data_IF_451277073004
#
_entry.id   IF_451277073004
#
_cell.length_a   1.000
_cell.length_b   1.000
_cell.length_c   1.000
_cell.angle_alpha   90.00
_cell.angle_beta   90.00
_cell.angle_gamma   90.00
#
_symmetry.space_group_name_H-M   'P 1'
#
loop_
_entity.id
_entity.type
_entity.pdbx_description
1 polymer ?
#
# COMPACT_ATOMS: atom_id res chain seq x y z
N UNK A 1 22.64 16.10 -28.57
CA UNK A 1 21.08 16.02 -27.95
C UNK A 1 21.19 14.04 -27.57
N UNK A 2 21.42 14.15 -26.03
CA UNK A 2 21.34 13.29 -25.03
C UNK A 2 19.42 13.25 -24.74
N UNK A 3 19.06 12.46 -25.19
CA UNK A 3 17.52 11.74 -24.44
C UNK A 3 18.13 10.90 -23.41
N UNK A 4 17.99 11.67 -22.34
CA UNK A 4 17.70 10.95 -21.21
C UNK A 4 16.77 10.32 -20.90
N UNK A 5 17.26 8.81 -21.58
CA UNK A 5 16.54 7.75 -21.85
C UNK A 5 16.07 7.48 -19.97
N UNK A 6 14.69 7.97 -19.43
CA UNK A 6 14.27 7.90 -18.51
C UNK A 6 14.33 5.81 -18.00
N UNK A 7 15.21 5.70 -17.20
CA UNK A 7 15.07 4.35 -17.15
C UNK A 7 13.46 3.87 -16.74
N UNK A 8 13.13 2.98 -16.63
CA UNK A 8 12.08 2.03 -16.81
C UNK A 8 11.70 1.74 -15.32
N UNK A 9 10.81 1.73 -14.89
CA UNK A 9 10.34 1.45 -13.65
C UNK A 9 10.61 0.12 -12.90
N UNK A 10 11.42 -0.17 -12.00
CA UNK A 10 11.96 -0.88 -11.29
C UNK A 10 10.89 -2.17 -9.87
N UNK A 11 10.90 -2.83 -10.03
CA UNK A 11 10.24 -4.00 -9.42
C UNK A 11 10.79 -5.20 -9.34
N UNK A 12 10.58 -6.24 -8.17
CA UNK A 12 11.19 -7.21 -7.60
C UNK A 12 12.96 -7.01 -7.79
N UNK A 13 13.55 -8.11 -8.46
CA UNK A 13 14.77 -8.26 -8.49
C UNK A 13 15.53 -6.92 -9.31
N UNK A 14 14.56 -6.43 -9.93
CA UNK A 14 15.49 -5.02 -10.81
C UNK A 14 15.63 -4.08 -9.68
N UNK A 15 14.55 -4.09 -8.76
CA UNK A 15 14.30 -2.71 -7.83
C UNK A 15 15.44 -3.09 -6.47
N UNK A 16 15.65 -4.45 -6.11
CA UNK A 16 16.48 -4.88 -5.39
C UNK A 16 17.97 -5.37 -5.57
N UNK A 17 17.84 -5.48 -7.18
CA UNK A 17 19.61 -6.17 -7.32
C UNK A 17 20.59 -4.72 -6.61
N UNK A 18 20.69 -3.50 -6.28
CA UNK A 18 21.81 -3.11 -6.05
C UNK A 18 21.48 -2.26 -4.36
N UNK A 19 21.32 -2.78 -3.80
CA UNK A 19 20.55 -2.45 -2.30
C UNK A 19 21.71 -2.99 -1.46
N UNK A 20 22.20 -2.14 -0.04
CA UNK A 20 23.28 -2.72 0.79
C UNK A 20 23.02 -3.89 1.62
N UNK A 21 21.34 -4.87 1.06
CA UNK A 21 20.46 -5.99 1.87
C UNK A 21 20.88 -7.12 0.69
N UNK A 22 21.47 -8.36 1.51
CA UNK A 22 21.12 -9.44 0.03
C UNK A 22 20.02 -9.68 0.66
N UNK A 23 19.14 -10.42 -0.64
CA UNK A 23 18.00 -10.92 -0.86
C UNK A 23 17.77 -12.17 -1.34
N UNK A 24 18.16 -13.33 -0.75
CA UNK A 24 18.55 -14.53 -0.98
C UNK A 24 17.22 -15.08 -1.77
N UNK A 25 16.99 -16.37 -2.86
CA UNK A 25 15.72 -16.67 -3.50
C UNK A 25 15.48 -17.59 -2.38
N UNK A 26 14.77 -17.52 -1.86
CA UNK A 26 13.67 -18.75 -1.02
C UNK A 26 12.71 -19.38 -1.85
N UNK A 27 12.68 -20.54 -1.32
CA UNK A 27 11.12 -21.32 -1.79
C UNK A 27 9.84 -20.48 -1.19
N UNK A 28 9.21 -20.28 -2.08
CA UNK A 28 7.87 -19.17 -1.85
C UNK A 28 7.08 -20.48 -0.81
N UNK A 29 6.58 -20.07 0.60
CA UNK A 29 6.00 -21.20 1.30
C UNK A 29 4.63 -20.96 0.96
N UNK A 30 3.93 -21.99 0.58
CA UNK A 30 2.50 -22.51 0.81
C UNK A 30 1.84 -20.84 1.61
N UNK A 31 0.67 -20.48 0.88
CA UNK A 31 -0.07 -20.05 1.70
C UNK A 31 -0.86 -20.49 2.54
N UNK A 32 -1.21 -20.04 4.10
CA UNK A 32 -2.36 -21.12 4.49
C UNK A 32 -3.98 -20.72 4.52
N UNK A 33 -4.62 -21.79 4.54
CA UNK A 33 -6.04 -21.12 4.37
C UNK A 33 -6.67 -19.94 4.97
N UNK A 34 -6.08 -19.24 6.03
CA UNK A 34 -6.41 -17.84 6.73
C UNK A 34 -6.01 -16.91 6.11
N UNK A 35 -5.04 -16.99 5.14
CA UNK A 35 -4.41 -15.67 4.21
C UNK A 35 -5.22 -15.87 2.93
N UNK A 36 -6.36 -15.49 2.96
CA UNK A 36 -7.38 -15.26 1.91
C UNK A 36 -8.17 -14.36 1.86
N UNK A 37 -8.34 -13.30 0.92
CA UNK A 37 -8.73 -12.09 0.69
C UNK A 37 -10.43 -12.49 -0.06
N UNK A 38 -11.62 -12.37 0.30
CA UNK A 38 -12.81 -11.85 -0.54
C UNK A 38 -12.43 -11.15 -1.60
N UNK A 39 -12.11 -11.54 -3.06
CA UNK A 39 -11.71 -10.64 -4.02
C UNK A 39 -13.19 -10.05 -4.75
N UNK A 40 -13.90 -8.87 -3.95
CA UNK A 40 -14.63 -8.37 -4.70
C UNK A 40 -14.54 -7.13 -5.91
N UNK A 41 -14.96 -7.37 -7.14
CA UNK A 41 -15.04 -6.30 -7.77
C UNK A 41 -15.99 -5.80 -8.60
N UNK A 42 -16.84 -5.31 -7.32
CA UNK A 42 -18.37 -4.72 -7.91
C UNK A 42 -18.14 -3.54 -8.49
N UNK A 43 -19.35 -2.93 -9.01
CA UNK A 43 -19.59 -1.69 -9.74
C UNK A 43 -18.50 -0.35 -8.99
N UNK A 44 -18.64 0.01 -8.05
CA UNK A 44 -17.94 0.61 -7.47
C UNK A 44 -16.26 0.43 -7.23
N UNK A 45 -15.83 -0.35 -6.96
CA UNK A 45 -14.63 -0.95 -7.46
C UNK A 45 -14.25 -0.75 -8.79
N UNK A 46 -14.15 -0.64 -9.79
CA UNK A 46 -14.07 0.03 -11.41
C UNK A 46 -14.38 1.03 -11.35
N UNK A 47 -15.67 1.84 -10.81
CA UNK A 47 -15.71 2.97 -10.77
C UNK A 47 -14.44 3.97 -9.96
N UNK A 48 -14.38 3.62 -8.64
CA UNK A 48 -13.29 4.17 -8.06
C UNK A 48 -11.77 4.13 -8.83
N UNK A 49 -11.14 3.14 -9.99
CA UNK A 49 -10.70 2.36 -10.61
C UNK A 49 -10.42 3.64 -11.81
N UNK A 50 -11.08 3.76 -12.32
CA UNK A 50 -11.91 4.55 -13.75
C UNK A 50 -11.17 6.06 -13.35
N UNK A 51 -11.73 6.61 -12.25
CA UNK A 51 -11.96 7.94 -11.80
C UNK A 51 -10.10 8.08 -11.28
N UNK A 52 -9.86 7.43 -10.68
CA UNK A 52 -8.06 7.47 -10.23
C UNK A 52 -7.49 7.73 -11.76
N UNK A 53 -7.66 6.95 -12.53
CA UNK A 53 -6.49 7.36 -13.90
C UNK A 53 -7.09 8.42 -14.42
N UNK A 54 -8.50 8.78 -14.68
CA UNK A 54 -8.87 10.30 -15.37
C UNK A 54 -8.12 11.23 -14.49
N UNK A 55 -8.40 11.00 -13.23
CA UNK A 55 -7.97 12.51 -12.49
C UNK A 55 -5.98 12.66 -12.26
N UNK A 56 -5.51 11.15 -12.84
CA UNK A 56 -4.33 11.16 -12.56
C UNK A 56 -3.09 10.87 -11.61
N UNK A 57 -3.88 10.33 -10.66
CA UNK A 57 -3.55 10.01 -9.13
C UNK A 57 -3.55 8.59 -8.81
N UNK A 58 -2.34 8.38 -7.95
CA UNK A 58 -1.92 7.13 -7.30
C UNK A 58 -2.12 6.58 -6.35
N UNK A 59 -2.48 5.59 -6.19
CA UNK A 59 -2.60 4.97 -4.59
C UNK A 59 -1.78 3.78 -4.27
N UNK A 60 -1.78 3.23 -2.90
CA UNK A 60 -1.12 2.48 -2.25
C UNK A 60 -1.38 1.33 -2.61
N UNK A 61 -2.95 1.48 -2.84
CA UNK A 61 -3.78 0.34 -2.68
C UNK A 61 -3.20 -0.40 -4.64
N UNK A 62 -3.00 0.06 -5.26
CA UNK A 62 -2.54 -0.35 -6.39
C UNK A 62 -1.33 -0.84 -6.87
N UNK A 63 -0.55 0.47 -6.03
CA UNK A 63 1.16 0.49 -6.14
C UNK A 63 1.75 -0.75 -5.54
N UNK A 64 0.93 -1.30 -4.34
CA UNK A 64 1.94 -1.78 -3.52
C UNK A 64 0.93 -3.39 -3.38
N UNK A 65 0.72 -3.68 -4.45
CA UNK A 65 -0.06 -5.10 -4.22
C UNK A 65 -0.86 -5.05 -3.46
N UNK A 66 -1.96 -4.34 -2.97
CA UNK A 66 -2.56 -4.51 -2.06
C UNK A 66 -3.53 -5.96 -1.80
N UNK A 67 -3.92 -6.54 -0.82
CA UNK A 67 -5.00 -7.75 -1.36
C UNK A 67 -6.31 -7.44 -0.68
N UNK A 68 -6.39 -6.17 0.10
CA UNK A 68 -7.70 -5.57 0.48
C UNK A 68 -8.32 -4.55 -0.08
N UNK A 69 -7.49 -3.99 -1.50
CA UNK A 69 -8.24 -3.04 -2.56
C UNK A 69 -9.89 -3.10 -2.84
N UNK A 70 -10.29 -4.55 -3.38
CA UNK A 70 -11.97 -4.99 -3.25
C UNK A 70 -12.43 -4.12 -2.18
N UNK A 71 -11.80 -4.73 -1.36
CA UNK A 71 -13.06 -4.73 0.35
C UNK A 71 -12.77 -2.73 0.22
N UNK A 72 -11.70 -2.18 0.39
CA UNK A 72 -11.57 -0.64 0.39
C UNK A 72 -12.13 0.07 -0.23
N UNK A 73 -12.04 -0.48 -1.42
CA UNK A 73 -12.96 0.41 -2.63
C UNK A 73 -14.30 0.30 -2.70
N UNK A 74 -14.93 -0.87 -2.47
CA UNK A 74 -16.21 -1.12 -2.14
C UNK A 74 -17.00 0.08 -1.30
N UNK A 75 -15.81 -0.13 0.54
CA UNK A 75 -16.39 0.66 1.70
C UNK A 75 -16.31 2.21 0.99
N UNK A 76 -15.74 2.66 -0.11
CA UNK A 76 -15.31 4.14 -0.34
C UNK A 76 -13.90 4.34 0.63
N UNK A 77 -13.19 3.24 0.70
CA UNK A 77 -11.94 3.67 1.69
C UNK A 77 -10.55 3.73 0.30
N UNK A 78 -9.99 4.95 0.37
CA UNK A 78 -8.93 4.50 -0.17
C UNK A 78 -7.15 5.55 0.18
N UNK A 79 -6.21 4.79 0.04
CA UNK A 79 -5.31 5.71 0.47
C UNK A 79 -3.92 6.27 -0.68
N UNK A 80 -4.13 7.56 -0.70
CA UNK A 80 -3.43 8.19 -1.87
C UNK A 80 -2.18 7.98 -1.74
N UNK A 81 -1.30 7.73 -2.91
CA UNK A 81 0.17 8.08 -3.06
C UNK A 81 0.22 9.73 -3.64
N UNK A 82 0.89 10.62 -3.13
CA UNK A 82 0.80 11.94 -3.49
C UNK A 82 2.67 11.70 -3.98
N UNK A 83 2.98 12.40 -4.93
CA UNK A 83 3.86 13.03 -5.83
C UNK A 83 4.71 11.72 -6.52
N UNK A 84 3.70 11.30 -6.99
CA UNK A 84 3.64 9.77 -8.58
C UNK A 84 3.60 8.57 -7.97
N UNK A 85 3.53 7.66 -8.58
CA UNK A 85 3.83 6.12 -8.50
C UNK A 85 5.29 5.78 -8.40
N UNK A 86 6.32 6.65 -8.42
CA UNK A 86 7.77 6.22 -8.46
C UNK A 86 8.45 6.49 -6.44
N UNK A 87 8.83 5.47 -6.07
CA UNK A 87 9.78 5.62 -5.08
C UNK A 87 11.02 6.03 -5.73
N UNK A 88 11.66 6.57 -4.63
CA UNK A 88 13.50 6.88 -4.98
C UNK A 88 13.92 6.28 -4.30
N UNK A 89 13.50 5.23 -2.75
CA UNK A 89 14.01 4.25 -2.14
C UNK A 89 13.59 3.31 -2.79
N UNK A 90 14.63 1.74 -2.15
CA UNK A 90 14.71 0.55 -2.65
C UNK A 90 14.39 -0.58 -2.05
N UNK A 91 13.04 -0.14 -0.99
CA UNK A 91 12.54 -1.15 0.30
C UNK A 91 12.12 -2.81 0.04
N UNK A 92 13.36 -3.37 0.12
CA UNK A 92 12.98 -5.07 -0.48
C UNK A 92 11.92 -5.74 0.00
N UNK A 93 11.27 -5.34 0.85
CA UNK A 93 9.34 -5.34 0.88
C UNK A 93 8.57 -4.91 0.44
N UNK A 94 8.72 -3.84 -0.24
CA UNK A 94 8.01 -3.12 -0.84
C UNK A 94 7.41 -3.06 -2.88
N UNK A 95 6.13 -3.29 -2.91
CA UNK A 95 6.38 -3.45 -4.20
C UNK A 95 6.13 -1.80 -4.93
N UNK A 96 6.29 -0.88 -4.74
CA UNK A 96 6.14 0.68 -4.91
C UNK A 96 7.43 0.64 -6.12
N UNK A 97 7.22 0.96 -7.32
CA UNK A 97 7.93 1.03 -8.19
C UNK A 97 9.53 1.62 -7.95
N UNK A 98 10.28 1.88 -8.37
CA UNK A 98 11.63 2.75 -7.96
C UNK A 98 12.28 3.25 -9.80
N UNK A 99 12.02 4.48 -9.58
CA UNK A 99 12.74 4.96 -10.84
C UNK A 99 13.04 6.58 -10.16
N UNK A 100 13.00 7.63 -11.48
CA UNK A 100 13.15 8.96 -11.07
C UNK A 100 11.56 9.66 -11.16
N UNK A 101 10.98 9.90 -10.31
CA UNK A 101 9.83 10.99 -10.15
C UNK A 101 9.71 12.13 -11.14
N UNK A 102 8.86 12.07 -11.70
CA UNK A 102 8.76 13.26 -12.40
C UNK A 102 8.42 14.83 -11.73
N UNK A 103 8.40 15.78 -12.14
CA UNK A 103 8.06 16.65 -11.26
C UNK A 103 7.13 17.00 -10.61
N UNK A 104 6.76 17.38 -9.58
CA UNK A 104 5.51 17.10 -8.51
C UNK A 104 4.73 18.14 -9.33
N UNK A 105 3.44 17.92 -9.59
CA UNK A 105 2.07 18.03 -10.49
C UNK A 105 2.11 19.07 -9.21
N UNK A 106 1.66 20.55 -9.39
CA UNK A 106 0.91 21.80 -8.73
C UNK A 106 -0.59 21.80 -8.20
N UNK A 107 -1.21 20.71 -9.36
CA UNK A 107 -2.67 20.63 -9.06
C UNK A 107 -2.95 19.39 -8.57
N UNK A 108 -1.86 18.54 -8.06
CA UNK A 108 -2.19 17.40 -6.95
C UNK A 108 -3.52 17.56 -6.72
N UNK A 109 -3.10 18.57 -5.60
CA UNK A 109 -4.18 18.72 -4.24
C UNK A 109 -5.75 19.01 -4.57
N UNK A 110 -5.76 20.14 -6.05
CA UNK A 110 -6.58 20.19 -5.86
C UNK A 110 -7.64 18.83 -7.14
N UNK A 111 -6.47 17.71 -7.59
CA UNK A 111 -7.35 16.83 -7.99
C UNK A 111 -7.67 16.05 -7.08
N UNK A 112 -7.00 15.57 -6.34
CA UNK A 112 -7.15 14.73 -5.17
C UNK A 112 -8.77 15.16 -4.02
N UNK A 113 -8.62 16.76 -3.99
CA UNK A 113 -10.06 17.05 -3.61
C UNK A 113 -11.11 16.84 -4.27
N UNK A 114 -11.17 17.00 -5.56
CA UNK A 114 -12.25 17.41 -6.43
C UNK A 114 -12.30 15.42 -6.36
N UNK A 115 -11.41 14.68 -6.64
CA UNK A 115 -11.75 13.11 -6.67
C UNK A 115 -12.60 12.53 -5.63
N UNK A 116 -11.90 12.87 -4.25
CA UNK A 116 -12.85 12.60 -3.14
C UNK A 116 -14.03 13.39 -2.75
N UNK A 117 -14.07 14.23 -3.57
CA UNK A 117 -15.54 15.12 -3.33
C UNK A 117 -16.73 14.16 -4.05
N UNK A 118 -15.76 14.08 -5.64
CA UNK A 118 -16.85 12.87 -6.93
C UNK A 118 -17.09 11.68 -6.23
N UNK A 119 -16.32 10.91 -5.46
CA UNK A 119 -16.65 9.74 -5.07
C UNK A 119 -17.23 9.54 -3.87
N UNK A 120 -17.47 10.04 -2.55
CA UNK A 120 -17.77 10.35 -1.52
C UNK A 120 -17.50 9.13 -0.60
N UNK A 121 -15.83 9.55 -0.81
CA UNK A 121 -14.86 9.10 0.17
C UNK A 121 -15.68 9.25 1.63
N UNK A 122 -15.39 8.08 2.24
CA UNK A 122 -15.77 8.41 3.72
C UNK A 122 -14.56 8.94 4.70
N UNK A 123 -13.91 8.37 4.48
CA UNK A 123 -12.02 8.74 4.59
C UNK A 123 -10.97 8.10 3.77
N UNK A 124 -10.01 9.16 4.41
CA UNK A 124 -9.30 8.92 3.09
C UNK A 124 -7.80 9.21 3.86
N UNK A 125 -6.64 8.28 3.43
CA UNK A 125 -5.49 8.37 4.10
C UNK A 125 -4.58 9.16 3.00
N UNK A 126 -3.94 9.83 3.38
CA UNK A 126 -2.84 10.44 2.72
C UNK A 126 -1.27 9.70 3.53
N UNK A 127 -0.47 9.43 2.79
CA UNK A 127 0.80 9.21 3.12
C UNK A 127 1.96 9.83 2.45
N UNK A 128 3.19 10.36 3.39
CA UNK A 128 4.08 10.86 2.91
C UNK A 128 5.15 10.50 4.15
N UNK A 129 6.54 10.45 3.76
CA UNK A 129 7.47 10.11 4.84
C UNK A 129 7.62 10.94 6.46
N UNK A 130 8.06 9.92 6.90
CA UNK A 130 8.39 10.34 8.42
C UNK A 130 8.43 11.71 9.40
N UNK A 131 7.77 11.97 10.05
CA UNK A 131 8.33 12.56 11.55
C UNK A 131 7.53 11.86 12.50
N UNK A 132 7.82 12.20 14.29
CA UNK A 132 8.02 11.04 14.87
C UNK A 132 6.61 11.87 16.09
N UNK A 133 6.21 10.77 16.50
CA UNK A 133 4.64 10.74 17.27
C UNK A 133 4.19 8.90 17.06
N UNK A 134 3.63 8.29 17.55
CA UNK A 134 3.04 6.90 17.37
C UNK A 134 2.07 7.32 18.40
N UNK A 135 0.97 6.97 18.11
CA UNK A 135 -0.90 7.20 19.22
C UNK A 135 -1.14 5.68 18.36
N UNK A 136 -0.92 5.60 17.03
CA UNK A 136 -1.80 4.29 16.81
C UNK A 136 -1.04 3.01 16.37
N UNK A 137 -0.60 2.24 16.47
CA UNK A 137 -0.40 1.05 15.89
C UNK A 137 -1.01 -0.17 15.15
N UNK A 138 -0.36 -0.53 14.05
CA UNK A 138 -0.85 -1.46 13.34
C UNK A 138 0.07 -2.63 12.76
N UNK A 139 -0.04 -3.44 12.92
CA UNK A 139 0.66 -5.08 12.96
C UNK A 139 -0.12 -6.10 12.08
N UNK A 140 0.76 -6.27 10.76
CA UNK A 140 0.38 -7.13 9.85
C UNK A 140 1.12 -8.10 9.48
N UNK A 141 0.48 -9.39 8.61
CA UNK A 141 1.52 -10.39 8.11
C UNK A 141 2.30 -9.31 6.40
N UNK A 142 3.51 -10.08 6.61
CA UNK A 142 3.87 -9.51 5.62
C UNK A 142 3.86 -10.63 4.30
N UNK A 143 3.53 -10.20 3.06
CA UNK A 143 2.92 -11.73 1.97
C UNK A 143 4.31 -10.28 0.83
N UNK A 144 5.14 -11.07 0.81
CA UNK A 144 5.88 -11.08 -0.75
C UNK A 144 5.06 -10.47 -1.92
N UNK A 145 5.31 -9.54 -2.27
CA UNK A 145 4.67 -8.92 -3.35
C UNK A 145 5.09 -9.55 -4.71
N UNK A 146 6.55 -9.78 -5.13
CA UNK A 146 6.88 -10.73 -6.45
C UNK A 146 8.40 -11.45 -5.91
N UNK A 147 8.32 -12.19 -6.54
CA UNK A 147 9.80 -12.59 -6.40
C UNK A 147 10.74 -11.88 -6.53
N UNK A 148 12.00 -11.53 -5.96
CA UNK A 148 12.70 -10.75 -5.75
C UNK A 148 12.62 -10.16 -4.56
N UNK A 149 11.74 -9.70 -3.96
CA UNK A 149 11.42 -9.02 -2.90
C UNK A 149 11.74 -10.18 -1.68
N UNK A 150 12.14 -9.73 -0.37
CA UNK A 150 12.34 -10.20 0.41
C UNK A 150 10.45 -11.57 0.76
N UNK A 151 11.61 -12.79 0.75
CA UNK A 151 10.84 -14.07 0.91
C UNK A 151 10.25 -13.95 2.28
N UNK A 152 8.90 -14.46 2.52
CA UNK A 152 7.93 -14.83 3.87
C UNK A 152 8.92 -15.99 4.59
N UNK A 153 9.64 -15.90 5.94
CA UNK A 153 10.28 -16.46 6.69
C UNK A 153 8.96 -17.61 7.16
N UNK A 154 8.07 -17.18 8.14
CA UNK A 154 6.71 -17.95 8.68
C UNK A 154 5.46 -16.98 8.52
N UNK A 155 4.09 -17.47 8.26
CA UNK A 155 2.94 -16.87 8.16
C UNK A 155 2.80 -17.06 10.01
N UNK A 156 2.13 -15.65 10.38
CA UNK A 156 2.00 -15.88 12.04
C UNK A 156 0.59 -16.55 11.88
N UNK A 157 -0.35 -17.27 12.87
CA UNK A 157 -0.96 -17.65 12.94
C UNK A 157 -2.06 -16.36 13.68
N UNK A 158 -3.60 -16.02 13.56
CA UNK A 158 -4.42 -15.09 13.78
C UNK A 158 -4.35 -14.54 15.45
N UNK A 159 -4.12 -15.91 15.81
CA UNK A 159 -4.27 -16.00 17.36
C UNK A 159 -3.18 -15.56 18.08
N UNK A 160 -2.21 -15.23 17.76
CA UNK A 160 -0.84 -14.64 17.81
C UNK A 160 -0.68 -13.18 17.67
N UNK A 161 -1.60 -12.65 16.70
CA UNK A 161 -1.81 -11.23 16.98
C UNK A 161 -2.78 -10.84 18.06
N UNK A 162 -3.70 -11.33 18.13
CA UNK A 162 -4.26 -11.14 19.45
C UNK A 162 -4.14 -10.97 20.75
N UNK A 163 -2.72 -11.86 21.00
CA UNK A 163 -1.97 -11.60 22.01
C UNK A 163 -0.93 -10.16 22.09
N UNK A 164 -0.92 -9.57 21.21
CA UNK A 164 0.18 -8.71 21.58
C UNK A 164 -0.55 -7.25 22.52
N UNK A 165 -2.29 -7.17 22.85
CA UNK A 165 -2.02 -6.63 23.94
C UNK A 165 -2.62 -5.00 23.80
N UNK A 166 -2.08 -4.29 22.76
CA UNK A 166 -2.06 -3.27 22.87
C UNK A 166 -3.27 -2.52 22.86
N UNK A 167 -3.76 -1.55 23.67
CA UNK A 167 -5.51 -0.70 23.76
C UNK A 167 -5.59 -0.08 22.35
N UNK A 168 -4.67 0.63 21.78
CA UNK A 168 -4.75 1.24 20.27
C UNK A 168 -4.36 0.59 19.57
N UNK A 169 -4.35 -0.85 18.77
CA UNK A 169 -3.68 -1.22 17.85
C UNK A 169 -4.60 -1.96 16.81
N UNK A 170 -4.74 -2.19 15.77
CA UNK A 170 -4.97 -2.94 14.91
C UNK A 170 -3.76 -3.89 14.39
N UNK A 171 -4.31 -5.61 14.81
CA UNK A 171 -3.32 -6.34 14.90
C UNK A 171 -4.09 -7.71 13.73
N UNK A 172 -3.54 -8.01 13.03
CA UNK A 172 -4.20 -9.17 12.07
C UNK A 172 -3.12 -9.80 10.61
N UNK A 173 -3.68 -10.36 9.84
CA UNK A 173 -2.99 -11.36 8.95
C UNK A 173 -3.22 -10.37 7.94
N UNK A 174 -4.32 -9.82 7.84
CA UNK A 174 -4.80 -9.04 6.66
C UNK A 174 -4.35 -7.33 6.74
N UNK A 175 -3.97 -6.95 7.73
CA UNK A 175 -3.76 -6.00 7.94
C UNK A 175 -2.97 -4.72 7.61
N UNK A 176 -2.78 -3.66 7.09
CA UNK A 176 -1.87 -2.87 6.76
C UNK A 176 -2.45 -1.39 7.43
N UNK A 177 -1.02 -0.62 7.26
CA UNK A 177 -1.34 1.09 8.08
C UNK A 177 -2.69 1.55 7.67
N UNK A 178 -3.36 1.25 5.95
CA UNK A 178 -4.27 1.65 6.17
C UNK A 178 -5.71 0.53 5.88
N UNK A 179 -5.69 -0.20 6.49
CA UNK A 179 -6.89 -1.16 6.49
C UNK A 179 -7.74 -0.65 7.72
N UNK A 180 -8.90 -0.60 7.30
CA UNK A 180 -10.14 0.19 8.19
C UNK A 180 -9.21 1.45 9.44
N UNK A 181 -8.88 2.51 8.96
CA UNK A 181 -8.19 3.75 8.73
C UNK A 181 -9.36 4.41 9.83
N UNK A 182 -10.54 4.54 9.08
CA UNK A 182 -11.46 4.97 9.47
C UNK A 182 -11.72 4.98 10.66
N UNK A 183 -12.11 2.92 10.98
CA UNK A 183 -12.41 2.44 12.23
C UNK A 183 -11.44 2.54 13.48
N UNK A 184 -9.93 2.82 12.93
CA UNK A 184 -9.03 2.93 13.94
C UNK A 184 -8.98 4.12 14.34
N UNK A 185 -9.47 5.16 13.67
CA UNK A 185 -9.50 6.70 14.06
C UNK A 185 -10.20 6.92 15.14
N UNK A 186 -11.73 6.14 14.18
CA UNK A 186 -12.43 6.60 15.70
C UNK A 186 -12.29 5.42 17.55
N UNK A 187 -11.93 4.70 16.91
CA UNK A 187 -11.43 3.72 18.04
C UNK A 187 -10.13 4.26 19.07
N UNK A 188 -9.17 5.21 18.37
CA UNK A 188 -8.52 6.07 19.21
C UNK A 188 -9.32 7.86 19.64
N UNK A 189 -10.31 8.30 18.94
CA UNK A 189 -11.23 9.15 19.46
C UNK A 189 -10.59 10.56 18.35
N UNK A 190 -9.84 10.53 17.39
CA UNK A 190 -9.71 11.12 16.49
C UNK A 190 -10.59 11.54 15.53
#
# INVERSE_FOLDING_TARGET
MNEFLAKAPQRGAAKTRCIPIHVDAAAALTKPDWIRVRLSQGERFREVKRTLREANLHTVCEEASCPNIGECFGKGTATFMVLGDLCTRRCPFCDVAHGRPSPPDPLEPQHLADTVARFDLKYVVITSGAAHGVDVLTAGQYLQPRPGNLAVERYVAPAQFEALGFSHAACGPLVRSSYHADRQAHAAGI
#
